data_IF_898841603467
#
_entry.id   IF_898841603467
#
_cell.length_a   1.000
_cell.length_b   1.000
_cell.length_c   1.000
_cell.angle_alpha   90.00
_cell.angle_beta   90.00
_cell.angle_gamma   90.00
#
_symmetry.space_group_name_H-M   'P 1'
#
loop_
_entity.id
_entity.type
_entity.pdbx_description
1 polymer ?
#
# COMPACT_ATOMS: atom_id res chain seq x y z
N UNK A 1 26.92 -17.89 -26.01
CA UNK A 1 28.57 -18.25 -25.54
C UNK A 1 29.61 -19.05 -27.01
N UNK A 2 30.61 -18.41 -27.51
CA UNK A 2 30.88 -18.63 -28.31
C UNK A 2 31.95 -20.02 -28.49
N UNK A 3 32.05 -21.33 -29.07
CA UNK A 3 32.80 -22.68 -28.43
C UNK A 3 33.70 -22.11 -29.04
N UNK A 4 35.10 -23.45 -28.75
CA UNK A 4 36.33 -23.23 -28.67
C UNK A 4 36.89 -23.35 -29.91
N UNK A 5 36.25 -23.30 -31.14
CA UNK A 5 36.44 -23.27 -32.17
C UNK A 5 36.18 -22.26 -33.17
N UNK A 6 35.62 -21.22 -31.98
CA UNK A 6 35.08 -19.98 -32.86
C UNK A 6 33.18 -20.04 -33.55
N UNK A 7 32.98 -21.08 -33.61
CA UNK A 7 31.54 -21.62 -34.06
C UNK A 7 30.28 -20.16 -33.20
N UNK A 8 30.02 -20.00 -33.19
CA UNK A 8 28.92 -19.30 -32.54
C UNK A 8 28.03 -20.17 -32.49
N UNK A 9 27.38 -20.98 -31.13
CA UNK A 9 26.55 -22.14 -31.37
C UNK A 9 25.52 -21.75 -31.38
N UNK A 10 24.38 -21.78 -32.35
CA UNK A 10 23.48 -21.43 -32.91
C UNK A 10 22.70 -21.55 -31.25
N UNK A 11 22.44 -20.82 -30.52
CA UNK A 11 21.46 -20.65 -29.38
C UNK A 11 20.36 -19.77 -29.42
N UNK A 12 18.86 -20.77 -29.44
CA UNK A 12 17.88 -19.85 -29.30
C UNK A 12 17.86 -18.95 -28.72
N UNK A 13 17.94 -17.48 -28.28
CA UNK A 13 17.49 -16.62 -27.53
C UNK A 13 15.97 -16.17 -27.62
N UNK A 14 15.10 -16.61 -28.47
CA UNK A 14 13.90 -16.77 -27.85
C UNK A 14 13.49 -14.83 -28.38
N UNK A 15 14.02 -14.29 -29.60
CA UNK A 15 13.44 -13.08 -29.47
C UNK A 15 12.73 -12.49 -30.45
N UNK A 16 11.85 -13.63 -31.08
CA UNK A 16 10.56 -14.03 -31.56
C UNK A 16 9.39 -13.74 -30.57
N UNK A 17 9.95 -14.96 -29.54
CA UNK A 17 9.06 -14.78 -27.67
C UNK A 17 8.41 -13.19 -27.63
N UNK A 18 7.39 -12.48 -27.48
CA UNK A 18 6.92 -11.46 -26.83
C UNK A 18 7.19 -11.75 -25.25
N UNK A 19 7.92 -10.50 -24.61
CA UNK A 19 8.05 -10.66 -23.08
C UNK A 19 6.59 -10.87 -22.44
N UNK A 20 6.73 -11.96 -21.45
CA UNK A 20 5.58 -12.13 -20.78
C UNK A 20 5.80 -11.31 -19.39
N UNK A 21 5.74 -10.35 -19.52
CA UNK A 21 5.42 -9.16 -18.39
C UNK A 21 3.90 -8.74 -17.76
N UNK A 22 3.50 -9.13 -16.94
CA UNK A 22 1.98 -9.07 -16.30
C UNK A 22 1.88 -7.19 -16.25
N UNK A 23 1.23 -6.41 -17.05
CA UNK A 23 1.05 -5.02 -16.92
C UNK A 23 0.28 -4.70 -15.30
N UNK A 24 0.48 -4.16 -14.98
CA UNK A 24 -0.23 -3.13 -13.55
C UNK A 24 -0.88 -1.96 -13.66
N UNK A 25 -1.78 -2.00 -14.01
CA UNK A 25 -3.31 -0.70 -14.98
C UNK A 25 -4.32 -1.11 -13.83
N UNK A 26 -4.15 0.27 -13.41
CA UNK A 26 -5.36 1.36 -12.08
C UNK A 26 -5.77 2.87 -12.81
N UNK A 27 -6.75 2.89 -13.45
CA UNK A 27 -6.68 4.29 -13.94
C UNK A 27 -5.87 5.46 -12.92
N UNK A 28 -5.91 6.25 -13.95
CA UNK A 28 -4.93 7.61 -13.55
C UNK A 28 -3.15 7.10 -12.90
N UNK A 29 -2.85 6.11 -13.02
CA UNK A 29 -1.60 5.74 -13.29
C UNK A 29 -0.46 5.53 -14.17
N UNK A 30 -0.98 5.86 -15.16
CA UNK A 30 -0.29 5.87 -16.10
C UNK A 30 0.80 6.59 -16.71
N UNK A 31 1.16 7.57 -15.64
CA UNK A 31 2.30 8.46 -15.43
C UNK A 31 3.06 8.02 -14.13
N UNK A 32 2.72 6.94 -13.65
CA UNK A 32 3.61 6.36 -12.37
C UNK A 32 4.60 6.24 -12.57
N UNK A 33 6.07 5.77 -12.21
CA UNK A 33 7.02 5.51 -12.32
C UNK A 33 7.02 3.96 -11.98
N UNK A 34 7.78 2.81 -12.14
CA UNK A 34 7.26 1.10 -11.41
C UNK A 34 7.68 1.57 -9.99
N UNK A 35 8.43 1.74 -9.40
CA UNK A 35 8.41 2.00 -8.01
C UNK A 35 6.71 2.07 -7.32
N UNK A 36 6.60 2.97 -7.73
CA UNK A 36 4.72 3.85 -7.79
C UNK A 36 3.91 2.68 -8.34
N UNK A 37 4.23 2.09 -9.04
CA UNK A 37 3.51 0.96 -9.74
C UNK A 37 3.53 -0.20 -8.57
N UNK A 38 4.51 -0.29 -8.50
CA UNK A 38 4.84 -1.75 -7.32
C UNK A 38 4.27 -1.06 -5.89
N UNK A 39 4.37 -0.19 -5.58
CA UNK A 39 3.35 -0.14 -4.28
C UNK A 39 2.14 0.13 -4.30
N UNK A 40 1.43 0.63 -5.83
CA UNK A 40 -0.04 0.23 -6.00
C UNK A 40 -0.70 -0.97 -5.59
N UNK A 41 0.43 -2.01 -7.03
CA UNK A 41 -0.37 -3.70 -6.84
C UNK A 41 -0.35 -4.34 -5.69
N UNK A 42 0.16 -3.95 -4.53
CA UNK A 42 -0.05 -4.14 -3.67
C UNK A 42 -1.27 -3.48 -2.55
N UNK A 43 -1.95 -3.17 -3.15
CA UNK A 43 -3.18 -2.37 -2.73
C UNK A 43 -3.91 -2.71 -3.65
N UNK A 44 -4.11 -2.94 -4.44
CA UNK A 44 -5.20 -2.84 -5.84
C UNK A 44 -4.64 -4.93 -6.29
N UNK A 45 -5.97 -5.44 -6.38
CA UNK A 45 -5.41 -6.72 -7.07
C UNK A 45 -4.76 -6.41 -8.69
N UNK A 46 -4.46 -7.28 -9.15
CA UNK A 46 -3.70 -6.42 -10.48
C UNK A 46 -4.85 -6.98 -11.61
N UNK A 47 -5.72 -8.09 -11.29
CA UNK A 47 -6.20 -8.64 -11.83
C UNK A 47 -7.85 -8.09 -12.25
N UNK A 48 -8.15 -7.61 -10.91
CA UNK A 48 -9.83 -7.51 -11.24
C UNK A 48 -9.57 -5.50 -10.87
N UNK A 49 -8.02 -4.98 -10.52
CA UNK A 49 -8.16 -3.43 -10.24
C UNK A 49 -8.97 -2.93 -8.82
N UNK A 50 -9.47 -3.98 -7.93
CA UNK A 50 -10.27 -3.86 -7.26
C UNK A 50 -9.82 -4.03 -6.11
N UNK A 51 -9.76 -3.09 -4.43
CA UNK A 51 -9.31 -3.54 -3.18
C UNK A 51 -10.38 -3.20 -2.16
N UNK A 52 -10.04 -4.18 -1.10
CA UNK A 52 -10.48 -3.87 0.19
C UNK A 52 -9.67 -3.13 1.17
N UNK A 53 -10.39 -1.75 1.57
CA UNK A 53 -9.71 -1.21 2.73
C UNK A 53 -10.14 -1.37 3.95
N UNK A 54 -9.71 -1.67 4.78
CA UNK A 54 -9.73 -1.45 6.38
C UNK A 54 -9.22 -0.17 7.00
N UNK A 55 -10.15 0.67 7.43
CA UNK A 55 -9.46 1.53 7.96
C UNK A 55 -9.94 1.53 9.64
N UNK A 56 -9.06 2.08 10.38
CA UNK A 56 -9.37 1.82 11.85
C UNK A 56 -8.85 3.15 12.44
N UNK A 57 -8.79 4.39 11.52
CA UNK A 57 -8.05 5.24 12.14
C UNK A 57 -8.55 6.67 13.04
N UNK A 58 -10.09 6.09 13.36
CA UNK A 58 -11.36 6.63 13.80
C UNK A 58 -10.99 7.35 14.87
N UNK A 59 -9.66 7.15 16.43
CA UNK A 59 -9.69 7.16 17.44
C UNK A 59 -8.36 8.95 17.54
N UNK A 60 -8.45 9.05 16.17
CA UNK A 60 -7.65 10.26 15.86
C UNK A 60 -8.25 11.60 15.76
N UNK A 61 -9.51 11.43 15.03
CA UNK A 61 -10.59 12.15 15.06
C UNK A 61 -11.71 12.26 16.41
N UNK A 62 -12.15 11.14 16.71
CA UNK A 62 -13.32 10.90 17.18
C UNK A 62 -12.80 10.25 19.03
N UNK A 63 -12.02 10.60 18.92
CA UNK A 63 -11.12 9.59 20.60
C UNK A 63 -11.76 8.24 20.78
N UNK A 64 -11.75 7.76 21.55
CA UNK A 64 -11.69 6.60 22.26
C UNK A 64 -12.78 6.09 21.97
N UNK A 65 -12.92 4.81 20.51
CA UNK A 65 -13.79 4.74 20.29
C UNK A 65 -14.32 3.23 20.08
N UNK A 66 -15.22 2.57 20.75
CA UNK A 66 -15.80 1.15 20.89
C UNK A 66 -15.64 0.41 19.77
N UNK A 67 -14.88 -0.97 19.82
CA UNK A 67 -14.26 -1.89 19.14
C UNK A 67 -12.72 -1.30 19.22
N UNK A 68 -12.49 -0.51 19.24
CA UNK A 68 -10.89 -0.32 18.75
C UNK A 68 -10.23 0.07 20.10
N UNK A 69 -10.72 -0.41 20.86
CA UNK A 69 -9.83 0.05 22.35
C UNK A 69 -8.14 -0.77 22.55
N UNK A 70 -7.94 -2.16 21.70
CA UNK A 70 -7.21 -2.90 21.80
C UNK A 70 -6.92 -3.10 20.11
N UNK A 71 -6.64 -2.24 19.59
CA UNK A 71 -6.24 -2.55 17.66
C UNK A 71 -5.30 -3.56 17.84
N UNK A 72 -4.17 -3.93 18.81
CA UNK A 72 -3.26 -4.96 18.30
C UNK A 72 -4.17 -6.50 18.69
N UNK A 73 -5.61 -6.74 19.23
CA UNK A 73 -5.79 -7.79 19.02
C UNK A 73 -7.34 -7.75 18.57
N UNK A 74 -7.79 -6.39 18.14
CA UNK A 74 -9.11 -6.77 16.91
C UNK A 74 -8.57 -6.72 15.42
N UNK A 75 -7.44 -5.76 15.17
CA UNK A 75 -7.50 -5.73 13.69
C UNK A 75 -6.62 -7.13 13.22
N UNK A 76 -5.20 -7.75 13.91
CA UNK A 76 -4.49 -8.87 12.86
C UNK A 76 -5.66 -10.12 12.38
N UNK A 77 -6.39 -10.51 13.07
CA UNK A 77 -7.47 -11.45 12.64
C UNK A 77 -7.79 -11.11 11.33
N UNK A 78 -7.98 -9.89 10.93
CA UNK A 78 -9.32 -8.99 9.75
C UNK A 78 -7.98 -9.14 8.83
N UNK A 79 -6.62 -9.39 8.85
CA UNK A 79 -5.70 -9.17 7.93
C UNK A 79 -5.66 -10.03 6.70
N UNK A 80 -6.18 -11.45 6.86
CA UNK A 80 -6.43 -12.48 5.89
C UNK A 80 -8.06 -11.80 4.55
N UNK A 81 -8.74 -10.96 4.98
CA UNK A 81 -9.59 -10.85 4.85
C UNK A 81 -9.71 -9.01 3.93
N UNK A 82 -8.88 -8.27 4.04
CA UNK A 82 -8.47 -7.19 3.57
C UNK A 82 -7.07 -7.10 2.70
N UNK A 83 -7.41 -6.05 1.52
CA UNK A 83 -5.98 -5.80 1.01
C UNK A 83 -5.38 -4.80 1.29
N UNK A 84 -5.33 -4.09 2.20
CA UNK A 84 -4.95 -2.41 2.51
C UNK A 84 -5.61 -2.32 3.90
N UNK A 85 -4.69 -2.11 4.98
CA UNK A 85 -5.01 -1.43 6.36
C UNK A 85 -4.61 0.02 6.49
N UNK A 86 -5.41 0.64 6.38
CA UNK A 86 -5.46 2.19 6.72
C UNK A 86 -5.74 2.50 8.19
N UNK A 87 -4.52 3.30 8.91
CA UNK A 87 -4.45 4.11 10.32
C UNK A 87 -3.79 4.99 10.08
N UNK A 88 -3.40 5.35 11.41
CA UNK A 88 -2.39 6.30 11.99
C UNK A 88 -1.20 5.67 11.55
N UNK A 89 0.17 6.12 11.25
CA UNK A 89 1.45 5.97 11.78
C UNK A 89 2.00 5.39 12.91
N UNK A 90 1.38 5.84 13.96
CA UNK A 90 1.91 5.48 15.71
C UNK A 90 1.05 3.60 15.84
N UNK A 91 -0.22 3.75 15.07
CA UNK A 91 -1.39 2.16 15.50
C UNK A 91 -0.43 1.36 14.60
N UNK A 92 -0.26 2.11 13.34
CA UNK A 92 0.48 0.86 12.16
C UNK A 92 2.03 0.28 12.79
N UNK A 93 2.66 1.24 13.32
CA UNK A 93 3.91 0.71 13.92
C UNK A 93 3.65 0.01 15.09
N UNK A 94 2.97 0.36 16.22
CA UNK A 94 2.95 -0.30 17.62
C UNK A 94 2.11 -2.02 16.87
N UNK A 95 0.95 -1.88 16.53
CA UNK A 95 0.16 -2.95 16.57
C UNK A 95 -0.31 -4.02 15.25
N UNK A 96 0.45 -3.24 13.80
CA UNK A 96 0.25 -4.26 12.92
C UNK A 96 2.12 -5.11 12.80
N UNK A 97 2.16 -6.64 12.47
CA UNK A 97 3.90 -6.90 12.29
C UNK A 97 3.82 -6.34 11.29
N UNK A 98 5.29 -6.29 11.12
CA UNK A 98 6.29 -5.49 9.96
C UNK A 98 6.22 -6.83 8.54
N UNK A 99 5.78 -7.96 9.16
CA UNK A 99 5.75 -9.40 8.29
C UNK A 99 4.52 -9.50 7.65
N UNK A 100 3.37 -8.71 8.11
CA UNK A 100 2.01 -9.07 7.50
C UNK A 100 2.23 -8.53 6.22
N UNK A 101 1.66 -9.39 5.16
CA UNK A 101 1.25 -9.13 4.29
C UNK A 101 0.36 -8.71 3.14
N UNK A 102 0.05 -7.45 3.73
CA UNK A 102 -1.15 -6.67 3.32
C UNK A 102 -0.72 -4.78 3.13
N UNK A 103 -1.27 -4.55 2.30
CA UNK A 103 -0.77 -3.11 1.89
C UNK A 103 -1.02 -1.99 3.31
N UNK A 104 -0.22 -0.97 3.61
CA UNK A 104 -0.41 -0.56 4.56
C UNK A 104 -0.24 1.18 4.29
N UNK A 105 -1.49 1.56 4.32
CA UNK A 105 -2.10 3.43 3.99
C UNK A 105 -1.90 3.93 5.11
N UNK A 106 -0.73 4.73 5.36
CA UNK A 106 -0.96 6.04 6.51
C UNK A 106 -1.49 6.85 6.02
N UNK A 107 -2.69 7.12 7.45
CA UNK A 107 -3.13 8.14 6.92
C UNK A 107 -2.33 9.75 7.64
N UNK A 108 -2.59 10.67 6.92
CA UNK A 108 -2.00 11.96 6.92
C UNK A 108 -3.05 12.55 6.95
N UNK A 109 -3.24 13.56 8.40
CA UNK A 109 -4.11 14.63 7.87
C UNK A 109 -3.88 16.02 7.85
N UNK A 110 -3.94 16.78 7.11
CA UNK A 110 -4.31 18.18 6.81
C UNK A 110 -5.34 18.89 7.62
N UNK A 111 -5.27 19.17 8.94
CA UNK A 111 -6.29 19.08 9.53
C UNK A 111 -6.65 20.18 10.31
N UNK A 112 -8.07 20.96 10.06
CA UNK A 112 -9.29 21.45 11.02
C UNK A 112 -9.75 20.25 12.23
N UNK A 113 -9.11 19.96 13.14
CA UNK A 113 -10.22 18.60 13.85
C UNK A 113 -11.40 19.58 14.62
N UNK A 114 -12.74 18.79 14.53
CA UNK A 114 -13.53 19.69 15.22
C UNK A 114 -13.70 19.20 16.67
N UNK A 115 -12.13 19.01 17.19
CA UNK A 115 -12.34 18.87 18.57
C UNK A 115 -10.66 20.25 18.82
N UNK A 116 -10.41 20.98 17.84
CA UNK A 116 -9.46 22.34 18.31
C UNK A 116 -10.44 23.70 17.66
N UNK A 117 -10.71 24.42 18.50
CA UNK A 117 -11.86 25.84 18.08
C UNK A 117 -10.92 27.11 17.96
N UNK A 118 -9.89 26.86 17.55
CA UNK A 118 -8.99 27.52 16.93
C UNK A 118 -8.73 27.41 15.15
N UNK A 119 -9.26 27.55 14.42
CA UNK A 119 -9.43 27.79 12.90
C UNK A 119 -8.53 28.29 12.52
N UNK A 120 -7.73 29.28 13.18
CA UNK A 120 -7.81 30.59 12.73
C UNK A 120 -5.94 30.21 12.18
N UNK A 121 -5.46 29.32 12.35
CA UNK A 121 -3.78 29.35 12.39
C UNK A 121 -3.35 28.60 11.58
N UNK A 122 -4.17 28.21 10.71
CA UNK A 122 -3.60 27.29 9.64
C UNK A 122 -3.57 25.66 9.98
N UNK A 123 -4.22 24.86 8.88
CA UNK A 123 -3.83 23.37 9.33
C UNK A 123 -2.40 22.98 8.86
N UNK A 124 -1.79 21.98 10.40
CA UNK A 124 -0.56 21.86 10.04
C UNK A 124 -0.95 20.19 9.41
N UNK A 125 0.00 19.32 8.79
CA UNK A 125 0.27 18.50 8.40
C UNK A 125 0.56 17.23 9.89
N UNK A 126 -0.30 16.70 10.46
CA UNK A 126 -0.59 15.64 11.32
C UNK A 126 1.05 14.56 11.69
N UNK A 127 2.04 14.79 10.53
CA UNK A 127 2.93 13.73 10.45
C UNK A 127 4.43 14.62 10.08
N UNK A 128 5.27 14.50 10.19
CA UNK A 128 6.79 15.28 9.84
C UNK A 128 7.35 13.66 8.76
#
# INVERSE_FOLDING_TARGET
MADNIGNKAAHDYHLDVPVAQEGFYVKGNTHCDWGMKNRLSRMFDPKSGNTVMLAFDHGYIMGPTAGLERIDLVIPPLIPYVDVLMGTRGVIHSCISPTAQVGKCVRVTYDSTVLFDDMSNGGGFACD
#
